data_IF_999601239897
#
_entry.id   IF_999601239897
#
_cell.length_a   1.000
_cell.length_b   1.000
_cell.length_c   1.000
_cell.angle_alpha   90.00
_cell.angle_beta   90.00
_cell.angle_gamma   90.00
#
_symmetry.space_group_name_H-M   'P 1'
#
loop_
_entity.id
_entity.type
_entity.pdbx_description
1 polymer ?
#
# COMPACT_ATOMS: atom_id res chain seq x y z
N UNK A 1 9.24 -5.07 -0.04
CA UNK A 1 8.44 -4.63 -1.23
C UNK A 1 9.74 -3.18 -1.36
N UNK A 2 9.32 -2.91 -2.94
CA UNK A 2 10.61 -2.04 -3.36
C UNK A 2 9.75 -0.93 -3.95
N UNK A 3 9.56 0.41 -3.37
CA UNK A 3 8.81 1.63 -4.11
C UNK A 3 9.28 1.99 -5.18
N UNK A 4 8.68 2.24 -6.59
CA UNK A 4 9.74 2.99 -7.72
C UNK A 4 8.76 4.42 -7.25
N UNK A 5 9.71 5.45 -8.31
CA UNK A 5 9.54 6.82 -8.12
C UNK A 5 7.92 7.42 -8.31
N UNK A 6 6.84 6.51 -8.29
CA UNK A 6 5.48 6.51 -8.23
C UNK A 6 5.06 5.93 -6.67
N UNK A 7 4.24 6.27 -6.24
CA UNK A 7 3.93 6.17 -4.72
C UNK A 7 3.30 4.63 -4.80
N UNK A 8 2.78 4.41 -6.07
CA UNK A 8 1.69 3.86 -6.06
C UNK A 8 2.58 2.41 -6.70
N UNK A 9 3.20 2.33 -7.25
CA UNK A 9 4.15 1.30 -8.29
C UNK A 9 5.41 0.71 -7.11
N UNK A 10 4.94 -0.43 -6.90
CA UNK A 10 5.57 -1.14 -5.99
C UNK A 10 6.04 -2.94 -6.07
N UNK A 11 7.11 -3.29 -6.10
CA UNK A 11 7.81 -4.90 -6.58
C UNK A 11 7.50 -5.66 -4.99
N UNK A 12 6.91 -6.72 -5.16
CA UNK A 12 7.42 -7.78 -4.29
C UNK A 12 8.81 -8.07 -4.33
N UNK A 13 9.34 -8.56 -3.36
CA UNK A 13 10.51 -9.27 -3.20
C UNK A 13 9.91 -10.50 -3.09
N UNK A 14 11.30 -11.50 -3.67
CA UNK A 14 11.23 -12.98 -3.26
C UNK A 14 11.13 -12.76 -2.09
N UNK A 15 11.13 -14.34 -1.44
CA UNK A 15 11.87 -14.66 -0.50
C UNK A 15 13.36 -14.28 -0.44
N UNK A 16 13.91 -14.47 1.06
CA UNK A 16 15.72 -14.25 0.51
C UNK A 16 16.02 -15.29 2.26
N UNK A 17 17.19 -15.77 1.78
CA UNK A 17 18.12 -16.21 2.54
C UNK A 17 18.66 -15.10 3.82
N UNK A 18 18.35 -13.84 3.85
CA UNK A 18 19.37 -13.35 4.51
C UNK A 18 17.84 -11.76 4.55
N UNK A 19 18.64 -11.30 5.86
CA UNK A 19 17.78 -9.80 6.08
C UNK A 19 17.66 -8.88 4.76
N UNK A 20 16.82 -8.67 4.13
CA UNK A 20 17.20 -7.11 3.03
C UNK A 20 16.40 -5.88 3.54
N UNK A 21 16.88 -4.88 3.25
CA UNK A 21 16.40 -3.71 3.29
C UNK A 21 15.03 -3.42 2.18
N UNK A 22 13.78 -3.12 2.75
CA UNK A 22 12.52 -2.84 2.06
C UNK A 22 11.82 -1.56 2.28
N UNK A 23 11.16 -0.73 1.41
CA UNK A 23 10.64 0.59 1.78
C UNK A 23 9.33 0.73 1.60
N UNK A 24 8.74 -0.75 1.53
CA UNK A 24 7.62 -0.75 2.23
C UNK A 24 7.03 -2.23 2.95
N UNK A 25 5.75 -2.39 3.18
CA UNK A 25 5.51 -3.94 3.46
C UNK A 25 4.18 -3.94 3.23
N UNK A 26 3.43 -5.45 2.67
CA UNK A 26 2.15 -5.95 3.04
C UNK A 26 1.95 -6.07 4.52
N UNK A 27 0.71 -5.64 5.10
CA UNK A 27 0.57 -6.51 6.27
C UNK A 27 0.29 -8.11 6.90
N UNK A 28 0.46 -8.13 6.22
CA UNK A 28 0.05 -10.47 6.37
C UNK A 28 0.57 -10.25 7.28
N UNK A 29 1.81 -10.13 7.59
CA UNK A 29 2.51 -10.32 8.80
C UNK A 29 3.87 -9.81 9.20
N UNK A 30 3.36 -8.54 9.96
CA UNK A 30 4.57 -7.75 10.68
C UNK A 30 4.95 -7.54 12.00
N UNK A 31 6.20 -7.61 11.95
CA UNK A 31 6.64 -7.31 13.55
C UNK A 31 6.79 -5.86 13.76
N UNK A 32 6.51 -5.26 14.70
CA UNK A 32 6.64 -3.85 15.41
C UNK A 32 7.34 -3.29 16.49
N UNK A 33 8.29 -3.10 17.02
CA UNK A 33 8.67 -3.03 18.20
C UNK A 33 8.12 -2.17 18.94
N UNK A 34 8.10 -1.75 19.97
CA UNK A 34 7.29 -1.01 20.94
C UNK A 34 8.32 0.22 20.61
N UNK A 35 8.89 0.26 20.12
CA UNK A 35 9.74 1.80 19.93
C UNK A 35 9.45 2.51 19.30
N UNK A 36 9.56 1.66 17.75
CA UNK A 36 8.90 2.63 16.34
C UNK A 36 7.55 2.61 16.75
N UNK A 37 6.55 1.50 17.25
CA UNK A 37 5.58 2.32 17.18
C UNK A 37 5.38 3.64 18.11
N UNK A 38 5.80 3.53 18.96
CA UNK A 38 6.18 5.17 19.99
C UNK A 38 6.53 6.33 18.91
N UNK A 39 7.23 5.53 17.81
CA UNK A 39 7.83 7.43 17.62
C UNK A 39 6.38 7.48 16.15
N UNK A 40 6.43 6.20 15.34
CA UNK A 40 5.37 6.40 14.09
C UNK A 40 4.16 7.10 14.61
N UNK A 41 3.64 6.57 15.62
CA UNK A 41 1.89 6.23 16.44
C UNK A 41 1.54 5.36 15.67
N UNK A 42 0.08 5.68 15.79
CA UNK A 42 -1.28 4.46 15.24
C UNK A 42 -0.89 4.52 14.27
N UNK A 43 -1.59 3.31 13.43
CA UNK A 43 -1.97 3.24 12.11
C UNK A 43 -3.44 4.22 11.72
N UNK A 44 -2.67 4.77 10.56
CA UNK A 44 -4.35 5.91 10.12
C UNK A 44 -5.38 4.88 10.35
N UNK A 45 -6.44 5.77 11.32
CA UNK A 45 -7.54 5.03 10.53
C UNK A 45 -8.77 5.89 9.72
N UNK A 46 -8.36 6.50 9.10
CA UNK A 46 -8.79 7.24 8.14
C UNK A 46 -8.47 6.08 6.85
N UNK A 47 -7.45 5.32 6.31
CA UNK A 47 -7.29 4.12 5.57
C UNK A 47 -8.06 3.13 6.14
N UNK A 48 -9.42 2.49 5.68
CA UNK A 48 -10.25 1.39 6.12
C UNK A 48 -9.45 0.18 5.48
N UNK A 49 -8.91 0.05 4.87
CA UNK A 49 -7.81 -1.37 4.96
C UNK A 49 -6.50 -1.17 3.45
N UNK A 50 -7.11 -0.47 2.28
CA UNK A 50 -6.23 0.02 1.45
C UNK A 50 -5.16 1.01 1.66
N UNK A 51 -4.20 0.96 1.32
CA UNK A 51 -2.94 2.01 1.95
C UNK A 51 -2.62 2.25 3.51
N UNK A 52 -3.19 1.14 4.34
CA UNK A 52 -3.24 1.42 5.88
C UNK A 52 -1.59 1.10 6.17
N UNK A 53 -0.92 -0.01 5.58
CA UNK A 53 0.03 -0.90 6.09
C UNK A 53 1.55 0.22 4.93
N UNK A 54 1.16 0.66 3.92
CA UNK A 54 1.79 1.27 3.14
C UNK A 54 2.36 2.79 3.84
N UNK A 55 0.70 3.31 3.96
CA UNK A 55 1.11 4.27 4.67
C UNK A 55 1.90 4.53 5.82
N UNK A 56 2.00 3.58 6.57
CA UNK A 56 2.50 3.44 8.13
C UNK A 56 4.10 2.96 8.07
N UNK A 57 4.50 2.24 7.21
CA UNK A 57 5.72 2.00 6.31
C UNK A 57 6.86 3.51 6.03
N UNK A 58 5.97 3.77 5.19
CA UNK A 58 6.78 5.14 4.74
C UNK A 58 6.22 6.34 5.62
N UNK A 59 6.00 6.55 6.48
CA UNK A 59 5.73 7.06 7.70
C UNK A 59 7.22 6.68 8.79
N UNK A 60 7.40 5.75 8.99
CA UNK A 60 8.32 4.78 9.42
C UNK A 60 10.23 5.56 9.06
N UNK A 61 10.06 4.85 7.74
CA UNK A 61 10.74 5.24 6.90
C UNK A 61 11.44 6.85 6.76
N UNK A 62 10.50 7.83 6.82
CA UNK A 62 10.76 9.27 7.28
C UNK A 62 11.53 9.69 8.33
N UNK A 63 10.85 8.49 9.31
CA UNK A 63 11.68 9.11 10.44
C UNK A 63 13.17 8.04 10.78
N UNK A 64 13.43 7.79 9.25
CA UNK A 64 14.55 7.05 9.60
C UNK A 64 14.72 5.60 10.03
N UNK A 65 13.29 4.89 10.52
CA UNK A 65 13.11 3.31 10.98
C UNK A 65 13.23 2.64 9.31
N UNK A 66 14.48 1.42 9.71
CA UNK A 66 14.77 0.54 9.04
C UNK A 66 13.41 -0.52 8.68
N UNK A 67 13.03 -0.55 7.61
CA UNK A 67 11.90 -1.88 6.68
C UNK A 67 12.83 -2.89 6.91
N UNK A 68 13.06 -3.94 7.42
CA UNK A 68 13.47 -5.27 7.02
C UNK A 68 12.77 -6.21 6.63
N UNK A 69 12.91 -7.01 5.70
CA UNK A 69 12.11 -8.54 5.12
C UNK A 69 13.10 -9.31 6.34
N UNK A 70 12.23 -10.25 6.30
CA UNK A 70 12.80 -11.48 7.83
C UNK A 70 13.23 -12.69 6.40
N UNK A 71 14.61 -13.00 6.81
CA UNK A 71 14.79 -14.30 6.10
C UNK A 71 13.77 -15.35 6.06
N UNK A 72 14.00 -16.05 4.84
CA UNK A 72 12.91 -17.29 4.61
C UNK A 72 11.55 -17.25 4.34
N UNK A 73 10.69 -18.22 4.51
CA UNK A 73 9.08 -17.95 4.18
C UNK A 73 9.20 -17.96 5.86
N UNK A 74 8.09 -17.83 6.33
CA UNK A 74 7.92 -17.73 7.53
C UNK A 74 6.00 -18.14 7.65
N UNK A 75 5.38 -17.99 6.10
CA UNK A 75 4.27 -18.92 6.05
C UNK A 75 3.55 -18.26 5.02
N UNK A 76 2.74 -19.68 4.69
CA UNK A 76 1.64 -19.07 3.44
C UNK A 76 0.82 -18.56 3.73
N UNK A 77 0.10 -17.46 2.80
CA UNK A 77 -1.06 -17.08 2.61
C UNK A 77 -1.98 -17.28 1.52
N UNK A 78 -3.09 -17.54 2.10
CA UNK A 78 -3.83 -17.95 0.62
C UNK A 78 -4.22 -16.95 0.37
N UNK A 79 -4.02 -16.90 -1.29
CA UNK A 79 -4.25 -15.66 -2.69
C UNK A 79 -5.98 -15.40 -2.48
N UNK A 80 -6.25 -14.42 -2.27
CA UNK A 80 -7.43 -14.22 -2.25
C UNK A 80 -8.09 -13.69 -3.75
N UNK A 81 -9.04 -14.41 -4.50
CA UNK A 81 -9.44 -14.07 -5.53
C UNK A 81 -10.02 -13.11 -5.47
N UNK A 82 -9.17 -12.16 -6.50
CA UNK A 82 -9.79 -10.87 -6.93
C UNK A 82 -10.59 -11.21 -7.68
N UNK A 83 -12.27 -11.02 -7.94
CA UNK A 83 -12.58 -11.40 -9.34
C UNK A 83 -12.66 -10.00 -9.73
N UNK A 84 -12.76 -10.25 -10.69
CA UNK A 84 -12.77 -8.84 -12.12
C UNK A 84 -13.63 -8.14 -11.71
N UNK A 85 -13.45 -6.93 -12.56
CA UNK A 85 -13.98 -5.74 -12.47
C UNK A 85 -15.41 -6.01 -13.19
N UNK A 86 -16.60 -5.09 -12.22
CA UNK A 86 -17.85 -5.61 -13.39
C UNK A 86 -17.51 -4.52 -14.89
N UNK A 87 -18.28 -5.01 -15.56
CA UNK A 87 -19.12 -4.22 -16.63
C UNK A 87 -20.08 -3.06 -16.03
N UNK A 88 -19.96 -1.85 -16.84
CA UNK A 88 -20.73 -0.44 -16.40
C UNK A 88 -20.26 0.23 -15.11
N UNK A 89 -20.00 1.73 -15.36
CA UNK A 89 -19.32 2.33 -15.20
C UNK A 89 -19.59 2.92 -13.69
N UNK A 90 -21.22 2.46 -13.10
CA UNK A 90 -21.51 2.48 -12.18
C UNK A 90 -21.49 1.71 -10.86
N UNK A 91 -21.32 0.36 -11.96
CA UNK A 91 -20.70 -1.01 -11.14
C UNK A 91 -19.42 -0.54 -10.71
N UNK A 92 -18.41 -0.27 -11.65
CA UNK A 92 -17.19 -0.25 -11.52
C UNK A 92 -16.51 0.61 -10.21
N UNK A 93 -17.60 1.93 -10.80
CA UNK A 93 -16.98 2.84 -8.97
C UNK A 93 -17.77 2.20 -7.74
N UNK A 94 -19.01 1.58 -7.34
CA UNK A 94 -18.80 1.18 -6.21
C UNK A 94 -18.23 0.02 -6.10
N UNK A 95 -17.78 -1.02 -7.10
CA UNK A 95 -16.14 -1.96 -6.97
C UNK A 95 -15.60 -1.23 -6.64
N UNK A 96 -14.75 -0.56 -6.86
CA UNK A 96 -13.66 0.39 -6.40
C UNK A 96 -13.64 1.08 -5.05
N UNK A 97 -15.02 1.47 -4.80
CA UNK A 97 -15.36 1.96 -3.36
C UNK A 97 -15.23 1.32 -2.38
N UNK A 98 -15.28 0.04 -2.83
CA UNK A 98 -15.32 -0.96 -1.45
C UNK A 98 -14.00 -0.84 -0.07
N UNK A 99 -14.03 -0.98 0.72
CA UNK A 99 -12.74 -1.34 1.41
C UNK A 99 -11.64 -1.56 1.35
N UNK A 100 -11.77 -3.09 0.50
CA UNK A 100 -10.70 -3.90 0.02
C UNK A 100 -10.25 -3.46 -1.34
N UNK A 101 -10.62 -2.39 -1.82
CA UNK A 101 -10.22 -2.06 -3.03
C UNK A 101 -9.59 -1.04 -3.16
N UNK A 102 -9.84 0.12 -3.86
CA UNK A 102 -9.02 1.31 -3.83
C UNK A 102 -9.76 2.56 -3.93
N UNK A 103 -10.42 2.96 -2.89
CA UNK A 103 -11.29 3.93 -2.73
C UNK A 103 -10.58 5.59 -2.65
N UNK A 104 -11.10 6.17 -3.76
CA UNK A 104 -10.55 7.03 -4.37
C UNK A 104 -10.40 8.38 -3.26
N UNK A 105 -10.83 8.33 -2.02
CA UNK A 105 -10.53 9.14 -0.70
C UNK A 105 -9.28 8.99 0.00
N UNK A 106 -9.40 7.44 0.06
CA UNK A 106 -8.22 6.52 0.62
C UNK A 106 -6.91 7.11 -0.38
N UNK A 107 -7.08 6.40 -1.96
CA UNK A 107 -5.88 7.00 -2.57
C UNK A 107 -5.51 8.60 -2.96
N UNK A 108 -6.38 9.56 -2.83
CA UNK A 108 -6.38 10.71 -2.95
C UNK A 108 -5.14 11.21 -1.47
N UNK A 109 -5.38 10.59 -0.41
CA UNK A 109 -5.38 10.63 0.76
C UNK A 109 -3.94 10.37 0.91
N UNK A 110 -3.86 9.25 0.44
CA UNK A 110 -2.50 8.36 0.22
C UNK A 110 -1.24 9.11 -0.80
N UNK A 111 -1.73 9.67 -2.30
CA UNK A 111 -0.53 10.07 -3.08
C UNK A 111 -0.54 11.75 -2.86
N UNK A 112 -1.55 12.36 -2.03
CA UNK A 112 -1.13 13.95 -1.05
C UNK A 112 -0.14 13.43 -0.31
N UNK A 113 -0.15 12.54 0.77
CA UNK A 113 1.03 12.39 1.63
C UNK A 113 2.28 11.80 1.31
N UNK A 114 2.70 11.08 0.17
CA UNK A 114 3.61 10.53 -0.41
C UNK A 114 3.93 10.74 -1.61
N UNK A 115 3.15 11.34 -2.65
CA UNK A 115 3.51 11.49 -3.86
C UNK A 115 4.15 12.56 -3.72
N UNK A 116 5.13 12.52 -4.94
CA UNK A 116 6.31 13.74 -5.33
C UNK A 116 4.86 14.83 -5.96
N UNK A 117 5.49 15.95 -6.61
CA UNK A 117 4.96 16.92 -7.43
C UNK A 117 3.84 16.45 -8.59
N UNK A 118 4.54 15.57 -8.74
CA UNK A 118 3.08 14.74 -10.12
C UNK A 118 2.30 14.08 -9.61
N UNK A 119 1.73 13.75 -8.58
CA UNK A 119 0.47 13.18 -7.85
C UNK A 119 -1.02 13.34 -8.42
N UNK A 120 -0.58 14.93 -8.41
CA UNK A 120 -2.60 14.97 -9.02
C UNK A 120 -2.66 14.36 -10.45
N UNK A 121 -1.51 14.48 -11.43
CA UNK A 121 -2.00 13.90 -13.27
C UNK A 121 -1.94 12.03 -12.52
N UNK A 122 -0.78 11.63 -11.72
CA UNK A 122 -1.44 10.44 -11.30
C UNK A 122 -2.27 9.97 -11.18
N UNK A 123 -3.17 10.41 -10.07
CA UNK A 123 -4.13 10.39 -9.23
C UNK A 123 -5.17 10.30 -10.36
N UNK A 124 -5.49 11.57 -11.04
CA UNK A 124 -6.70 11.29 -12.74
C UNK A 124 -6.21 10.46 -13.65
N UNK A 125 -5.40 10.31 -13.85
CA UNK A 125 -4.74 9.04 -15.29
C UNK A 125 -5.24 7.65 -14.85
N UNK A 126 -4.85 7.04 -12.84
CA UNK A 126 -5.11 6.09 -12.57
C UNK A 126 -6.69 6.01 -12.65
N UNK A 127 -6.98 6.58 -11.69
CA UNK A 127 -8.46 7.25 -11.58
C UNK A 127 -9.27 6.72 -12.94
N UNK A 128 -8.74 7.47 -14.17
CA UNK A 128 -9.69 7.23 -15.51
C UNK A 128 -9.13 5.86 -15.92
N UNK A 129 -7.73 5.44 -15.70
CA UNK A 129 -7.89 3.43 -16.70
C UNK A 129 -8.75 2.85 -15.83
N UNK A 130 -9.16 3.27 -14.65
CA UNK A 130 -10.07 2.48 -13.95
C UNK A 130 -11.05 2.21 -14.47
N UNK A 131 -11.92 3.08 -15.20
CA UNK A 131 -13.25 3.57 -15.73
C UNK A 131 -13.06 2.97 -17.41
N UNK A 132 -12.07 3.05 -17.83
CA UNK A 132 -11.97 2.88 -19.54
C UNK A 132 -11.33 1.85 -19.79
N UNK A 133 -10.86 1.07 -19.14
CA UNK A 133 -10.76 -0.55 -18.84
C UNK A 133 -11.74 -1.47 -18.88
#
# INVERSE_FOLDING_TARGET
>A
MRIDRHPQRFFLLPASASVVPIDGFNGNCVLIPKSARLAVGPIDGQFPHAFADDDYGQRAARLGISLLQAPDTIGICCNNHVGSAPKGVLNRWRYFESPKRLPWRAQWRYMRRHGDRTWPFWFVASTAKRFLA
#
